data_IF_169071080897
#
_entry.id   IF_169071080897
#
_cell.length_a   1.000
_cell.length_b   1.000
_cell.length_c   1.000
_cell.angle_alpha   90.00
_cell.angle_beta   90.00
_cell.angle_gamma   90.00
#
_symmetry.space_group_name_H-M   'P 1'
#
loop_
_entity.id
_entity.type
_entity.pdbx_description
1 polymer ?
#
# COMPACT_ATOMS: atom_id res chain seq x y z
N UNK A 1 -5.58 -6.29 24.76
CA UNK A 1 -4.42 -6.52 24.13
C UNK A 1 -5.10 -7.27 22.32
N UNK A 2 -5.96 -7.24 22.01
CA UNK A 2 -5.96 -7.67 20.48
C UNK A 2 -6.50 -6.56 19.69
N UNK A 3 -7.10 -5.64 19.83
CA UNK A 3 -7.28 -4.48 19.36
C UNK A 3 -6.23 -3.79 18.45
N UNK A 4 -5.11 -3.35 19.19
CA UNK A 4 -3.78 -3.25 18.03
C UNK A 4 -3.30 -4.32 17.20
N UNK A 5 -3.61 -5.39 17.58
CA UNK A 5 -3.19 -6.25 16.66
C UNK A 5 -4.30 -6.37 15.33
N UNK A 6 -5.40 -5.59 15.77
CA UNK A 6 -6.49 -5.90 14.62
C UNK A 6 -6.50 -4.77 13.87
N UNK A 7 -6.14 -3.29 14.29
CA UNK A 7 -5.83 -2.21 13.87
C UNK A 7 -4.75 -1.78 12.93
N UNK A 8 -3.65 -2.49 13.53
CA UNK A 8 -2.45 -2.46 12.71
C UNK A 8 -2.57 -3.79 11.60
N UNK A 9 -3.23 -4.69 11.55
CA UNK A 9 -3.36 -5.62 10.50
C UNK A 9 -4.05 -4.45 9.49
N UNK A 10 -5.48 -4.56 9.74
CA UNK A 10 -5.93 -3.73 8.75
C UNK A 10 -5.38 -2.82 8.50
N UNK A 11 -4.70 -1.78 8.94
CA UNK A 11 -3.91 -0.38 8.39
C UNK A 11 -2.77 -1.11 7.32
N UNK A 12 -2.36 -1.95 7.84
CA UNK A 12 -1.19 -2.62 6.77
C UNK A 12 -2.12 -3.16 5.70
N UNK A 13 -3.00 -3.89 5.38
CA UNK A 13 -3.68 -4.27 4.29
C UNK A 13 -4.71 -3.23 3.65
N UNK A 14 -4.74 -1.80 4.24
CA UNK A 14 -4.96 -0.92 3.36
C UNK A 14 -3.57 0.20 2.55
N UNK A 15 -2.87 -0.30 3.65
CA UNK A 15 -1.56 0.75 2.85
C UNK A 15 -1.15 -0.32 1.82
N UNK A 16 -0.89 -1.21 1.89
CA UNK A 16 -0.39 -2.62 0.86
C UNK A 16 -1.51 -2.53 -0.29
N UNK A 17 -3.19 -2.18 -0.30
CA UNK A 17 -3.59 -2.18 -1.26
C UNK A 17 -3.61 -0.53 -1.98
N UNK A 18 -3.10 0.52 -1.07
CA UNK A 18 -3.01 1.93 -1.37
C UNK A 18 -1.86 2.16 -2.44
N UNK A 19 -0.48 1.15 -1.41
CA UNK A 19 0.76 1.39 -2.68
C UNK A 19 0.97 0.64 -3.90
N UNK A 20 -0.35 -0.68 -3.57
CA UNK A 20 0.31 -1.68 -4.77
C UNK A 20 -0.63 -0.99 -6.10
N UNK A 21 -0.77 0.38 -5.91
CA UNK A 21 -1.86 0.71 -7.10
C UNK A 21 -1.57 0.08 -8.74
N UNK A 22 -1.30 -1.07 -8.53
CA UNK A 22 -1.02 -1.66 -10.16
C UNK A 22 -2.00 -2.69 -10.12
N UNK A 23 -1.98 -2.69 -11.40
CA UNK A 23 -2.61 -4.74 -12.03
C UNK A 23 -1.50 -5.58 -11.52
N UNK A 24 -1.58 -6.25 -10.55
CA UNK A 24 -0.93 -7.62 -9.86
C UNK A 24 -1.50 -8.45 -10.63
N UNK A 25 -1.16 -9.62 -10.99
CA UNK A 25 -1.61 -10.56 -11.47
C UNK A 25 -1.83 -11.77 -10.43
N UNK A 26 -2.59 -12.36 -10.34
CA UNK A 26 -2.98 -13.50 -9.28
C UNK A 26 -1.99 -14.07 -8.52
N UNK A 27 -0.82 -14.79 -8.91
CA UNK A 27 0.33 -15.22 -8.82
C UNK A 27 1.19 -14.37 -7.68
N UNK A 28 1.09 -12.84 -8.05
CA UNK A 28 1.64 -12.05 -7.30
C UNK A 28 1.03 -11.79 -5.70
N UNK A 29 -0.21 -11.77 -5.89
CA UNK A 29 -1.02 -11.30 -4.80
C UNK A 29 -0.74 -12.50 -4.05
N UNK A 30 -0.38 -13.66 -4.42
CA UNK A 30 0.03 -14.63 -3.24
C UNK A 30 1.00 -14.64 -2.49
N UNK A 31 2.24 -13.97 -3.00
CA UNK A 31 3.37 -14.26 -3.01
C UNK A 31 3.44 -13.09 -2.06
N UNK A 32 2.53 -11.70 -2.40
CA UNK A 32 2.38 -10.79 -1.68
C UNK A 32 2.02 -11.08 0.01
N UNK A 33 0.66 -11.84 -0.37
CA UNK A 33 -0.08 -11.83 0.86
C UNK A 33 0.80 -12.57 1.83
N UNK A 34 1.49 -13.75 1.58
CA UNK A 34 2.69 -14.40 2.20
C UNK A 34 3.45 -13.05 3.26
N UNK A 35 4.31 -12.08 2.29
CA UNK A 35 5.09 -11.31 2.54
C UNK A 35 4.49 -10.27 4.03
N UNK A 36 3.07 -9.82 3.25
CA UNK A 36 2.15 -8.88 4.25
C UNK A 36 2.27 -10.11 5.55
N UNK A 37 1.62 -11.10 5.49
CA UNK A 37 1.53 -12.01 6.55
C UNK A 37 3.04 -12.13 7.64
N UNK A 38 4.25 -12.05 6.70
CA UNK A 38 5.66 -12.13 7.60
C UNK A 38 5.98 -10.50 8.06
N UNK A 39 5.38 -9.45 7.61
CA UNK A 39 5.87 -8.59 7.83
C UNK A 39 4.85 -7.69 8.85
N UNK A 40 3.09 -8.54 8.98
CA UNK A 40 2.44 -7.77 9.97
C UNK A 40 2.68 -8.75 11.91
N UNK A 41 3.86 -10.37 11.43
CA UNK A 41 4.43 -10.46 12.78
C UNK A 41 5.41 -9.83 13.43
N UNK A 42 6.56 -9.02 12.61
CA UNK A 42 7.41 -8.32 12.75
C UNK A 42 6.69 -7.03 13.42
N UNK A 43 5.77 -6.06 12.70
CA UNK A 43 4.86 -5.15 12.82
C UNK A 43 4.21 -5.46 14.18
N UNK A 44 3.81 -6.34 14.57
CA UNK A 44 3.37 -6.42 15.63
C UNK A 44 4.23 -6.48 17.03
N UNK A 45 5.12 -6.83 16.72
CA UNK A 45 6.69 -7.00 18.22
C UNK A 45 6.68 -5.48 17.94
N UNK A 46 7.45 -5.02 17.03
CA UNK A 46 7.37 -3.16 16.98
C UNK A 46 5.84 -2.28 17.65
N UNK A 47 4.61 -3.02 17.28
CA UNK A 47 3.65 -1.81 17.63
C UNK A 47 3.46 -2.25 19.03
N UNK A 48 4.06 -3.19 19.83
CA UNK A 48 3.51 -3.04 21.25
C UNK A 48 4.83 -2.16 21.95
N UNK A 49 6.09 -1.59 21.15
CA UNK A 49 6.94 -0.37 21.89
C UNK A 49 7.13 0.65 20.81
N UNK A 50 6.79 0.33 19.77
CA UNK A 50 6.72 1.86 18.88
C UNK A 50 5.24 1.93 18.30
N UNK A 51 5.11 3.74 18.15
CA UNK A 51 3.54 4.21 17.54
C UNK A 51 4.13 3.83 15.84
N UNK A 52 3.88 2.40 15.26
CA UNK A 52 3.60 1.57 14.13
C UNK A 52 2.24 2.60 13.58
N UNK A 53 0.95 2.12 14.32
CA UNK A 53 -0.27 2.65 13.68
C UNK A 53 -0.14 4.27 13.51
N UNK A 54 0.25 4.87 14.03
CA UNK A 54 0.38 6.38 13.66
C UNK A 54 1.06 6.47 12.43
N UNK A 55 2.43 5.71 12.25
CA UNK A 55 2.92 5.89 11.07
C UNK A 55 2.25 5.35 9.64
N UNK A 56 1.79 3.94 10.14
CA UNK A 56 0.65 3.87 9.16
C UNK A 56 0.05 4.43 8.49
N UNK A 57 -0.79 5.11 9.57
CA UNK A 57 -2.04 6.20 8.96
C UNK A 57 -1.31 7.83 8.45
N UNK A 58 0.05 8.07 9.00
CA UNK A 58 0.32 9.34 7.90
C UNK A 58 1.04 8.89 6.42
N UNK A 59 1.50 7.35 6.65
CA UNK A 59 1.60 7.36 5.26
C UNK A 59 0.58 6.77 4.24
N UNK A 60 -0.35 6.09 4.86
CA UNK A 60 -1.68 6.22 3.95
C UNK A 60 -2.34 7.49 3.49
N UNK A 61 -1.89 8.70 4.41
CA UNK A 61 -3.10 9.82 3.67
C UNK A 61 -2.24 10.25 2.58
N UNK A 62 -0.61 10.43 2.90
CA UNK A 62 0.40 10.94 2.08
C UNK A 62 0.03 10.43 0.74
N UNK A 63 -0.25 8.84 0.66
CA UNK A 63 -0.11 8.16 -0.55
C UNK A 63 -1.52 8.38 -1.05
N UNK A 64 -2.50 8.50 -0.69
CA UNK A 64 -3.99 8.91 -0.59
C UNK A 64 -3.96 10.07 -1.30
N UNK A 65 -3.09 11.38 -1.02
CA UNK A 65 -3.25 12.37 -1.56
C UNK A 65 -2.48 12.38 -2.30
N UNK A 66 -1.22 12.26 -3.00
CA UNK A 66 -0.34 11.68 -3.79
C UNK A 66 -1.32 10.91 -5.22
N UNK A 67 -1.86 9.84 -4.90
CA UNK A 67 -2.56 8.84 -6.07
C UNK A 67 -4.00 10.06 -6.56
N UNK A 68 -4.57 10.86 -5.62
CA UNK A 68 -5.55 11.67 -5.71
C UNK A 68 -4.90 12.43 -6.83
N UNK A 69 -3.92 13.39 -6.68
CA UNK A 69 -3.14 14.22 -7.65
C UNK A 69 -2.88 13.40 -8.80
N UNK A 70 -2.30 12.39 -8.90
CA UNK A 70 -2.20 11.19 -10.20
C UNK A 70 -3.02 10.76 -10.58
N UNK A 71 -4.15 10.40 -10.24
CA UNK A 71 -5.16 10.23 -10.91
C UNK A 71 -5.68 11.24 -11.73
N UNK A 72 -6.18 12.77 -10.83
CA UNK A 72 -6.38 14.01 -11.34
C UNK A 72 -5.41 14.27 -12.72
N UNK A 73 -4.07 14.67 -12.53
CA UNK A 73 -3.41 14.91 -13.52
C UNK A 73 -3.52 14.21 -15.01
N UNK A 74 -3.93 12.50 -14.56
CA UNK A 74 -3.80 11.29 -15.94
C UNK A 74 -5.44 11.87 -16.90
N UNK A 75 -5.91 12.60 -15.99
CA UNK A 75 -7.59 12.54 -16.42
C UNK A 75 -7.52 14.01 -17.33
N UNK A 76 -6.90 15.12 -16.80
CA UNK A 76 -6.48 16.49 -17.27
C UNK A 76 -5.37 16.50 -18.49
N UNK A 77 -5.76 15.23 -18.74
CA UNK A 77 -4.31 14.79 -20.26
C UNK A 77 -2.97 14.97 -20.10
N UNK A 78 -2.33 15.91 -19.13
CA UNK A 78 -1.70 16.84 -18.92
C UNK A 78 0.03 16.31 -18.57
N UNK A 79 -0.30 14.41 -18.65
CA UNK A 79 0.45 12.89 -18.62
C UNK A 79 0.92 12.71 -20.24
N UNK A 80 1.69 13.00 -20.54
CA UNK A 80 1.75 11.64 -22.13
C UNK A 80 1.98 10.14 -21.77
N UNK A 81 1.02 9.40 -21.75
CA UNK A 81 1.03 7.80 -21.72
C UNK A 81 2.45 7.70 -21.83
N UNK A 82 3.49 6.68 -20.86
CA UNK A 82 4.34 5.84 -21.69
C UNK A 82 3.98 5.30 -22.35
N UNK A 83 4.13 5.13 -23.91
CA UNK A 83 3.90 4.63 -24.73
C UNK A 83 4.64 3.11 -24.24
N UNK A 84 3.99 2.06 -24.16
CA UNK A 84 4.29 0.75 -24.12
C UNK A 84 5.26 0.28 -24.76
N UNK A 85 6.39 -0.53 -24.68
CA UNK A 85 7.22 -1.19 -25.29
C UNK A 85 6.95 -1.55 -26.50
N UNK A 86 7.65 -0.86 -27.41
CA UNK A 86 7.25 -0.61 -29.01
C UNK A 86 7.57 -2.23 -29.24
N UNK A 87 6.42 -3.07 -30.08
CA UNK A 87 6.36 -4.27 -30.63
C UNK A 87 7.30 -4.44 -31.61
N UNK A 88 8.39 -4.90 -30.89
CA UNK A 88 9.22 -5.90 -32.05
C UNK A 88 9.59 -6.79 -31.74
#
# INVERSE_FOLDING_TARGET
>A
MWYLFITIFVLCAIVYQLGFARKVKLWQTVVIYIMMFIGVIFLTFFGAFYPVAECLIVIAIILAGYRYRLHKERKEGNIAQPKGPPAQ
#
